data_IF_136621726458
#
_entry.id   IF_136621726458
#
_cell.length_a   1.000
_cell.length_b   1.000
_cell.length_c   1.000
_cell.angle_alpha   90.00
_cell.angle_beta   90.00
_cell.angle_gamma   90.00
#
_symmetry.space_group_name_H-M   'P 1'
#
loop_
_entity.id
_entity.type
_entity.pdbx_description
1 polymer ?
#
# COMPACT_ATOMS: atom_id res chain seq x y z
N UNK A 1 -4.76 10.59 4.86
CA UNK A 1 -3.83 10.70 4.09
C UNK A 1 -2.94 11.49 5.09
N UNK A 2 -2.21 10.81 5.91
CA UNK A 2 -1.24 11.31 7.35
C UNK A 2 -0.25 12.00 6.28
N UNK A 3 0.45 10.93 5.88
CA UNK A 3 1.97 11.20 4.88
C UNK A 3 2.00 12.26 4.00
N UNK A 4 0.50 13.05 3.87
CA UNK A 4 1.11 14.45 3.27
C UNK A 4 1.30 15.37 4.42
N UNK A 5 1.35 15.48 5.96
CA UNK A 5 1.40 16.39 6.54
C UNK A 5 3.21 16.09 7.05
N UNK A 6 3.88 17.29 6.44
CA UNK A 6 5.03 18.24 6.79
C UNK A 6 5.46 17.40 8.60
N UNK A 7 6.60 16.87 8.76
CA UNK A 7 7.05 16.08 9.84
C UNK A 7 6.21 15.02 10.78
N UNK A 8 4.78 14.69 9.80
CA UNK A 8 4.25 13.28 10.40
C UNK A 8 4.97 11.97 10.53
N UNK A 9 4.70 11.48 11.37
CA UNK A 9 5.45 10.13 12.00
C UNK A 9 4.40 9.16 12.43
N UNK A 10 5.15 7.51 12.16
CA UNK A 10 4.13 6.64 12.73
C UNK A 10 3.69 6.62 13.96
N UNK A 11 4.72 6.94 14.82
CA UNK A 11 4.08 7.26 16.70
C UNK A 11 3.38 8.34 16.12
N UNK A 12 3.01 9.60 15.58
CA UNK A 12 1.86 10.40 15.46
C UNK A 12 0.40 9.41 15.13
N UNK A 13 0.56 8.77 14.46
CA UNK A 13 -0.56 7.94 13.67
C UNK A 13 -0.76 7.11 14.66
N UNK A 14 0.10 6.76 15.14
CA UNK A 14 -0.34 5.44 16.82
C UNK A 14 -0.44 6.28 17.87
N UNK A 15 -0.51 7.21 18.05
CA UNK A 15 -1.47 7.96 19.18
C UNK A 15 -3.07 8.67 18.91
N UNK A 16 -3.05 9.00 17.42
CA UNK A 16 -4.60 9.15 17.02
C UNK A 16 -5.07 7.84 17.02
N UNK A 17 -4.70 6.90 16.84
CA UNK A 17 -5.67 5.69 16.49
C UNK A 17 -5.99 5.10 17.81
N UNK A 18 -4.94 5.59 18.54
CA UNK A 18 -5.36 5.47 20.02
C UNK A 18 -6.99 6.13 20.72
N UNK A 19 -6.93 7.22 20.27
CA UNK A 19 -8.22 8.27 20.28
C UNK A 19 -9.15 7.88 19.77
N UNK A 20 -9.51 6.78 18.63
CA UNK A 20 -10.60 6.31 17.99
C UNK A 20 -10.45 6.78 16.15
N UNK A 21 -9.22 7.51 15.96
CA UNK A 21 -9.07 7.97 14.58
C UNK A 21 -8.89 6.91 13.61
N UNK A 22 -9.66 7.26 12.31
CA UNK A 22 -9.52 5.89 11.11
C UNK A 22 -8.59 6.96 10.34
N UNK A 23 -7.86 5.82 9.72
CA UNK A 23 -6.40 6.84 8.96
C UNK A 23 -6.87 6.11 7.37
N UNK A 24 -6.67 7.06 6.65
CA UNK A 24 -7.22 6.51 5.33
C UNK A 24 -5.09 6.86 4.37
N UNK A 25 -5.18 6.33 3.57
CA UNK A 25 -3.99 6.12 3.35
C UNK A 25 -4.35 6.79 1.25
N UNK A 26 -3.67 7.60 0.95
CA UNK A 26 -3.79 7.86 -0.75
C UNK A 26 -2.65 7.41 -1.49
N UNK A 27 -3.62 6.61 -2.40
CA UNK A 27 -3.03 5.54 -3.18
C UNK A 27 -1.82 6.41 -4.23
N UNK A 28 -1.74 7.75 -4.29
CA UNK A 28 -0.54 8.63 -5.23
C UNK A 28 0.43 7.99 -4.50
N UNK A 29 0.17 8.64 -3.07
CA UNK A 29 1.16 8.55 -2.13
C UNK A 29 1.64 7.21 -2.12
N UNK A 30 1.17 5.90 -1.96
CA UNK A 30 1.55 4.84 -1.58
C UNK A 30 2.34 4.44 -2.88
N UNK A 31 2.26 4.77 -4.00
CA UNK A 31 2.32 4.33 -5.36
C UNK A 31 3.70 5.02 -5.81
N UNK A 32 4.17 5.78 -5.20
CA UNK A 32 4.37 7.14 -5.65
C UNK A 32 6.26 6.79 -5.05
N UNK A 33 7.44 8.21 -5.56
CA UNK A 33 8.33 7.97 -4.72
C UNK A 33 8.80 8.85 -3.56
N UNK A 34 9.87 8.56 -2.63
CA UNK A 34 10.72 9.92 -2.23
C UNK A 34 9.68 9.61 -0.27
N UNK A 35 9.39 10.49 0.01
CA UNK A 35 9.38 10.92 1.60
C UNK A 35 7.95 10.04 1.77
N UNK A 36 6.67 10.86 0.97
CA UNK A 36 5.41 10.57 1.21
C UNK A 36 5.49 8.68 0.69
N UNK A 37 5.87 8.53 -0.13
CA UNK A 37 5.73 7.02 -0.12
C UNK A 37 6.32 5.69 0.83
N UNK A 38 7.67 6.40 1.08
CA UNK A 38 8.06 5.83 2.66
C UNK A 38 7.49 6.00 3.51
N UNK A 39 7.02 6.76 4.50
CA UNK A 39 5.98 6.91 5.20
C UNK A 39 4.59 6.33 4.98
N UNK A 40 3.91 6.11 3.67
CA UNK A 40 3.00 5.69 3.21
C UNK A 40 2.67 3.85 3.71
N UNK A 41 3.98 3.92 3.07
CA UNK A 41 4.28 1.75 3.03
C UNK A 41 5.02 1.51 4.79
N UNK A 42 5.78 2.78 5.76
CA UNK A 42 5.81 2.59 6.79
C UNK A 42 4.82 2.32 7.74
N UNK A 43 3.36 3.42 7.69
CA UNK A 43 2.22 3.12 8.28
C UNK A 43 1.57 1.97 7.83
N UNK A 44 1.71 1.65 6.45
CA UNK A 44 1.29 0.08 6.51
C UNK A 44 1.99 -0.86 7.45
N UNK A 45 3.09 -1.10 7.21
CA UNK A 45 4.41 -1.99 8.05
C UNK A 45 3.69 -1.90 9.26
N UNK A 46 3.08 -0.96 10.28
CA UNK A 46 2.62 -0.71 11.32
C UNK A 46 1.31 -1.00 11.54
N UNK A 47 0.83 -1.15 10.47
CA UNK A 47 -1.28 -1.72 10.71
C UNK A 47 -1.78 -0.57 11.11
N UNK A 48 -0.88 0.57 10.36
CA UNK A 48 -1.35 2.11 11.01
C UNK A 48 -2.78 2.79 9.96
N UNK A 49 -3.03 1.81 9.22
CA UNK A 49 -4.15 2.66 7.78
C UNK A 49 -5.52 1.81 8.09
N UNK A 50 -6.47 2.00 7.53
CA UNK A 50 -7.82 1.46 7.51
C UNK A 50 -8.65 1.24 6.32
N UNK A 51 -8.17 2.40 5.69
CA UNK A 51 -8.64 2.55 4.26
C UNK A 51 -7.82 3.17 3.55
N UNK A 52 -7.58 2.66 2.19
CA UNK A 52 -6.85 3.34 0.85
C UNK A 52 -8.18 4.30 0.25
N UNK A 53 -7.68 5.12 -0.86
CA UNK A 53 -8.74 6.33 -1.49
C UNK A 53 -7.82 6.95 -2.50
N UNK A 54 -8.28 6.81 -3.86
CA UNK A 54 -7.68 7.47 -4.75
C UNK A 54 -7.21 9.27 -4.67
N UNK A 55 -7.95 9.81 -4.23
CA UNK A 55 -8.23 11.07 -3.68
C UNK A 55 -8.17 11.58 -4.79
N UNK A 56 -8.65 11.15 -6.24
CA UNK A 56 -8.58 11.84 -7.60
C UNK A 56 -9.46 12.96 -7.63
N UNK A 57 -8.96 13.73 -8.54
CA UNK A 57 -9.42 15.29 -8.71
C UNK A 57 -10.07 15.17 -10.46
N UNK A 58 -10.03 14.36 -10.98
CA UNK A 58 -10.52 14.14 -12.32
C UNK A 58 -9.21 13.44 -13.52
N UNK A 59 -7.79 12.91 -12.78
CA UNK A 59 -6.96 12.48 -13.42
C UNK A 59 -6.51 10.99 -13.14
N UNK A 60 -5.52 10.36 -13.62
CA UNK A 60 -5.31 9.05 -13.83
C UNK A 60 -4.88 8.61 -12.04
N UNK A 61 -5.42 9.21 -11.01
CA UNK A 61 -5.20 8.19 -10.05
C UNK A 61 -6.70 7.25 -9.80
N UNK A 62 -5.86 6.01 -9.38
CA UNK A 62 -6.68 4.99 -9.67
C UNK A 62 -6.66 4.16 -8.46
N UNK A 63 -7.68 3.99 -7.71
CA UNK A 63 -7.90 2.13 -6.29
C UNK A 63 -7.88 1.32 -7.29
N UNK A 64 -7.56 1.05 -8.33
CA UNK A 64 -7.76 -0.21 -8.93
C UNK A 64 -5.67 -0.23 -8.69
N UNK A 65 -4.97 0.46 -9.34
CA UNK A 65 -3.48 0.24 -8.99
C UNK A 65 -3.14 -0.10 -7.57
N UNK A 66 -3.76 0.54 -6.56
CA UNK A 66 -3.65 0.71 -5.25
C UNK A 66 -3.63 -0.72 -4.98
N UNK A 67 -4.66 -1.27 -5.32
CA UNK A 67 -5.52 -2.80 -5.04
C UNK A 67 -4.50 -3.85 -5.57
N UNK A 68 -4.15 -3.19 -6.96
CA UNK A 68 -3.04 -4.75 -7.54
C UNK A 68 -1.66 -4.66 -6.91
N UNK A 69 -1.22 -3.39 -6.10
CA UNK A 69 0.20 -3.27 -5.51
C UNK A 69 -0.17 -4.18 -4.23
N UNK A 70 -1.06 -3.51 -3.30
CA UNK A 70 -1.22 -4.56 -2.17
C UNK A 70 -1.48 -6.25 -2.61
N UNK A 71 -2.25 -6.74 -3.90
CA UNK A 71 -1.89 -8.07 -4.16
C UNK A 71 -0.93 -8.35 -4.44
N UNK A 72 0.07 -8.10 -4.58
CA UNK A 72 1.53 -7.92 -5.20
C UNK A 72 2.47 -7.73 -3.58
N UNK A 73 2.73 -7.34 -3.17
CA UNK A 73 3.38 -6.82 -2.00
C UNK A 73 3.06 -7.19 -0.39
N UNK A 74 1.72 -7.70 -0.68
CA UNK A 74 0.49 -7.98 0.67
C UNK A 74 -0.02 -9.18 0.15
N UNK A 75 -1.29 -9.13 0.80
CA UNK A 75 -2.19 -10.34 0.82
C UNK A 75 -4.16 -9.83 -0.03
N UNK A 76 -4.47 -10.74 -0.46
CA UNK A 76 -6.07 -10.71 -0.79
C UNK A 76 -6.63 -9.72 0.66
N UNK A 77 -6.36 -10.48 1.67
CA UNK A 77 -6.97 -9.52 3.00
C UNK A 77 -6.48 -8.21 3.18
N UNK A 78 -5.24 -7.88 3.14
CA UNK A 78 -5.27 -6.27 2.90
C UNK A 78 -5.57 -5.73 1.77
N UNK A 79 -5.24 -6.27 1.33
CA UNK A 79 -6.34 -5.67 -0.02
C UNK A 79 -8.08 -5.18 -0.86
N UNK A 80 -8.33 -6.85 0.05
CA UNK A 80 -9.75 -6.42 0.46
C UNK A 80 -9.89 -5.33 1.74
N UNK A 81 -9.46 -5.27 2.64
CA UNK A 81 -9.67 -4.38 3.75
C UNK A 81 -9.56 -2.91 3.47
N UNK A 82 -8.48 -2.52 2.81
CA UNK A 82 -7.71 -1.45 2.55
C UNK A 82 -9.25 -1.37 1.43
N UNK A 83 -9.25 -1.45 0.40
CA UNK A 83 -10.47 -0.79 -0.36
C UNK A 83 -11.44 -1.21 -0.70
N UNK A 84 -11.69 -2.02 -0.02
CA UNK A 84 -13.06 -1.91 -0.36
C UNK A 84 -14.19 -2.34 1.42
N UNK A 85 -13.25 -3.34 2.12
CA UNK A 85 -14.68 -3.94 3.31
C UNK A 85 -14.43 -2.72 4.30
N UNK A 86 -13.83 -2.17 4.77
CA UNK A 86 -13.23 -0.55 5.54
C UNK A 86 -13.98 -0.17 5.00
N UNK A 87 -14.26 0.19 3.65
CA UNK A 87 -14.77 1.41 3.41
C UNK A 87 -16.40 1.24 3.13
N UNK A 88 -17.06 -0.08 2.78
CA UNK A 88 -18.30 -0.89 3.27
C UNK A 88 -18.78 -0.69 4.74
N UNK A 89 -17.63 -1.40 5.47
CA UNK A 89 -18.29 -1.03 6.75
C UNK A 89 -18.37 0.60 7.42
N UNK A 90 -17.39 1.56 7.08
CA UNK A 90 -17.79 3.11 7.41
C UNK A 90 -18.93 3.24 6.91
N UNK A 91 -19.47 3.46 5.78
CA UNK A 91 -20.57 3.49 4.90
C UNK A 91 -21.77 3.02 5.48
N UNK A 92 -21.48 1.69 5.84
CA UNK A 92 -22.52 1.20 6.98
C UNK A 92 -23.00 1.54 8.58
N UNK A 93 -22.13 2.38 8.53
CA UNK A 93 -21.68 2.72 10.62
C UNK A 93 -21.22 1.36 11.16
N UNK A 94 -20.85 0.55 10.62
CA UNK A 94 -20.42 -0.48 11.17
C UNK A 94 -18.56 0.03 11.31
N UNK A 95 -18.06 -0.93 12.89
CA UNK A 95 -17.18 -0.98 13.44
C UNK A 95 -15.99 -1.68 11.88
N UNK A 96 -14.82 -0.86 11.69
CA UNK A 96 -14.11 -1.43 10.71
C UNK A 96 -13.23 -2.01 11.55
N UNK A 97 -12.36 -3.32 10.06
CA UNK A 97 -11.48 -4.52 10.82
C UNK A 97 -10.32 -4.00 11.07
N UNK A 98 -9.72 -4.01 12.12
CA UNK A 98 -8.25 -3.95 12.06
C UNK A 98 -7.30 -4.51 10.49
N UNK A 99 -6.60 -3.84 10.06
CA UNK A 99 -5.52 -4.41 9.16
C UNK A 99 -4.49 -4.62 9.70
N UNK A 100 -3.76 -5.75 9.47
CA UNK A 100 -2.72 -6.21 10.18
C UNK A 100 -1.54 -6.00 9.27
N UNK A 101 -0.41 -5.61 9.96
CA UNK A 101 0.78 -5.18 9.59
C UNK A 101 1.29 -5.69 8.25
N UNK A 102 1.57 -4.71 7.50
CA UNK A 102 2.01 -5.29 6.11
C UNK A 102 3.54 -5.47 6.10
N UNK A 103 3.52 -6.75 6.43
CA UNK A 103 5.02 -7.24 6.22
C UNK A 103 5.39 -7.43 4.78
N UNK A 104 6.22 -6.06 3.87
CA UNK A 104 6.54 -6.12 2.66
C UNK A 104 7.47 -7.65 2.56
N UNK A 105 7.20 -9.15 2.26
CA UNK A 105 7.94 -9.83 1.47
C UNK A 105 8.60 -9.37 -0.14
N UNK A 106 10.18 -8.90 0.02
CA UNK A 106 10.42 -8.36 -1.01
C UNK A 106 9.96 -9.49 -2.09
N UNK A 107 9.48 -9.29 -2.97
CA UNK A 107 9.08 -10.34 -4.44
C UNK A 107 9.29 -11.62 -4.36
N UNK A 108 8.77 -12.94 -3.62
CA UNK A 108 8.77 -13.85 -3.70
C UNK A 108 8.29 -14.53 -4.83
N UNK A 109 7.33 -13.75 -5.36
CA UNK A 109 6.05 -13.68 -6.72
C UNK A 109 7.19 -13.16 -7.94
N UNK A 110 7.95 -12.63 -7.59
CA UNK A 110 8.82 -11.59 -8.83
C UNK A 110 9.95 -12.92 -9.01
N UNK A 111 10.72 -13.35 -8.35
CA UNK A 111 11.60 -14.47 -7.64
C UNK A 111 11.61 -15.60 -8.24
N UNK A 112 10.13 -16.50 -7.73
CA UNK A 112 8.74 -17.41 -8.50
C UNK A 112 8.96 -17.30 -9.90
N UNK A 113 8.31 -15.90 -10.61
CA UNK A 113 8.73 -15.96 -11.77
C UNK A 113 10.12 -15.94 -12.69
N UNK A 114 10.94 -15.40 -11.95
CA UNK A 114 12.38 -15.59 -12.63
C UNK A 114 12.56 -16.61 -12.65
N UNK A 115 12.47 -17.87 -11.70
CA UNK A 115 12.96 -18.85 -11.44
C UNK A 115 12.24 -19.97 -12.31
N UNK A 116 10.63 -19.67 -12.84
CA UNK A 116 10.06 -20.47 -13.63
C UNK A 116 10.01 -19.86 -15.05
N UNK A 117 10.18 -18.78 -15.54
CA UNK A 117 10.18 -18.35 -16.82
C UNK A 117 12.14 -18.13 -16.82
N UNK A 118 12.93 -18.48 -16.54
CA UNK A 118 14.02 -18.43 -17.12
C UNK A 118 14.67 -16.94 -17.25
N UNK A 119 15.73 -16.58 -16.78
CA UNK A 119 16.90 -15.63 -17.14
C UNK A 119 17.06 -15.84 -18.75
N UNK A 120 16.49 -14.83 -19.57
CA UNK A 120 16.91 -14.23 -20.75
C UNK A 120 18.69 -13.50 -20.58
N UNK A 121 19.43 -14.02 -20.46
CA UNK A 121 20.85 -13.79 -20.79
C UNK A 121 20.79 -13.45 -22.16
N UNK A 122 21.13 -11.84 -22.53
CA UNK A 122 21.05 -11.56 -24.02
C UNK A 122 22.86 -12.13 -23.94
N UNK A 123 22.87 -13.30 -24.78
CA UNK A 123 24.78 -13.96 -25.16
C UNK A 123 25.51 -12.90 -25.50
N UNK A 124 26.66 -12.89 -25.37
CA UNK A 124 27.60 -12.02 -25.65
C UNK A 124 28.09 -12.11 -27.14
N UNK A 125 28.65 -11.50 -27.85
CA UNK A 125 29.50 -11.25 -28.89
C UNK A 125 29.96 -10.02 -29.30
N UNK A 126 31.15 -9.92 -29.27
CA UNK A 126 32.53 -9.64 -29.59
C UNK A 126 32.57 -8.73 -31.09
N UNK A 127 33.99 -8.07 -30.80
CA UNK A 127 34.56 -7.54 -31.67
C UNK A 127 34.01 -6.60 -33.26
N UNK A 128 34.29 -5.63 -33.71
CA UNK A 128 35.09 -5.01 -34.29
C UNK A 128 35.72 -3.52 -33.77
#
# INVERSE_FOLDING_TARGET
HPERYAGCTVAQVMEWRKVGTAIQMDGAALLGTGHMARLAQELLAHGCADVAASDTHGDARSLVAVRAWLLEWGSLEHADLLTRENARRLLANEPMQEVPPLVMRRGMLAHLRELVLGRSRPGGAAHN
#
